data_IF_544707280980
#
_entry.id   IF_544707280980
#
_cell.length_a   1.000
_cell.length_b   1.000
_cell.length_c   1.000
_cell.angle_alpha   90.00
_cell.angle_beta   90.00
_cell.angle_gamma   90.00
#
_symmetry.space_group_name_H-M   'P 1'
#
loop_
_entity.id
_entity.type
_entity.pdbx_description
1 polymer ?
#
# COMPACT_ATOMS: atom_id res chain seq x y z
N UNK A 1 8.65 -12.26 -19.11
CA UNK A 1 10.39 -11.74 -18.47
C UNK A 1 10.40 -12.01 -16.91
N UNK A 2 11.20 -12.24 -16.55
CA UNK A 2 11.75 -13.06 -15.66
C UNK A 2 11.72 -12.52 -14.60
N UNK A 3 11.37 -12.66 -13.23
CA UNK A 3 11.86 -12.02 -12.02
C UNK A 3 12.91 -11.02 -11.95
N UNK A 4 14.17 -11.42 -11.71
CA UNK A 4 15.53 -10.51 -11.83
C UNK A 4 15.01 -9.41 -12.93
N UNK A 5 14.97 -9.77 -13.92
CA UNK A 5 14.69 -8.59 -14.78
C UNK A 5 13.03 -7.45 -15.11
N UNK A 6 12.62 -8.10 -14.38
CA UNK A 6 11.60 -7.30 -13.88
C UNK A 6 11.58 -6.07 -12.89
N UNK A 7 12.48 -6.69 -11.88
CA UNK A 7 13.49 -6.29 -10.73
C UNK A 7 14.25 -4.82 -10.90
N UNK A 8 14.96 -5.18 -12.35
CA UNK A 8 15.87 -4.61 -13.12
C UNK A 8 15.23 -3.68 -13.98
N UNK A 9 14.19 -3.88 -14.64
CA UNK A 9 13.80 -2.86 -16.09
C UNK A 9 12.35 -2.41 -15.75
N UNK A 10 11.82 -2.53 -14.48
CA UNK A 10 10.53 -1.84 -14.65
C UNK A 10 11.09 -0.41 -13.68
N UNK A 11 11.35 0.53 -14.22
CA UNK A 11 11.28 2.04 -14.33
C UNK A 11 10.80 3.18 -14.73
N UNK A 12 10.64 3.79 -14.33
CA UNK A 12 10.00 5.13 -14.66
C UNK A 12 10.91 5.87 -15.88
N UNK A 13 10.02 6.68 -16.50
CA UNK A 13 10.44 7.11 -17.56
C UNK A 13 11.77 8.14 -17.20
N UNK A 14 12.69 7.81 -18.45
CA UNK A 14 13.89 8.87 -18.47
C UNK A 14 13.71 9.85 -18.57
N UNK A 15 14.39 11.18 -17.56
CA UNK A 15 14.64 12.35 -17.88
C UNK A 15 15.19 12.83 -19.07
N UNK A 16 15.24 14.06 -19.44
CA UNK A 16 16.27 14.43 -20.61
C UNK A 16 17.63 14.37 -20.75
N UNK A 17 18.42 14.03 -19.21
CA UNK A 17 19.26 13.35 -19.62
C UNK A 17 19.45 11.52 -19.73
N UNK A 18 18.23 10.77 -20.19
CA UNK A 18 18.43 10.19 -20.53
C UNK A 18 19.43 9.15 -19.61
N UNK A 19 19.34 9.26 -18.17
CA UNK A 19 20.15 8.06 -17.49
C UNK A 19 19.34 6.80 -17.35
N UNK A 20 20.80 5.89 -17.23
CA UNK A 20 20.32 4.32 -17.37
C UNK A 20 19.61 4.13 -15.70
N UNK A 21 19.53 5.11 -14.74
CA UNK A 21 19.17 4.40 -13.53
C UNK A 21 18.38 5.59 -13.40
N UNK A 22 17.30 5.30 -12.50
CA UNK A 22 16.46 6.43 -12.03
C UNK A 22 16.94 7.50 -11.15
N UNK A 23 17.18 8.63 -11.34
CA UNK A 23 17.83 9.35 -10.17
C UNK A 23 17.03 9.75 -8.90
N UNK A 24 17.51 10.44 -8.10
CA UNK A 24 16.86 10.28 -6.41
C UNK A 24 16.41 12.27 -6.45
N UNK A 25 15.11 11.87 -6.92
CA UNK A 25 14.08 12.92 -6.47
C UNK A 25 14.04 13.51 -5.36
N UNK A 26 14.86 13.96 -4.56
CA UNK A 26 14.90 15.25 -3.48
C UNK A 26 14.45 16.12 -3.49
N UNK A 27 12.63 16.29 -3.45
CA UNK A 27 12.35 17.58 -3.59
C UNK A 27 10.96 17.71 -2.65
N UNK A 28 10.32 18.01 -1.92
CA UNK A 28 9.33 17.97 -1.71
C UNK A 28 7.80 18.30 -2.49
N UNK A 29 8.03 19.06 -3.58
CA UNK A 29 7.50 19.58 -4.43
C UNK A 29 7.84 19.23 -5.83
N UNK A 30 7.06 19.62 -6.72
CA UNK A 30 7.08 19.62 -8.43
C UNK A 30 6.24 21.13 -9.05
N UNK A 31 7.12 21.12 -10.24
CA UNK A 31 6.36 22.65 -10.51
C UNK A 31 5.30 22.21 -11.60
N UNK A 32 4.47 23.30 -11.80
CA UNK A 32 3.24 23.20 -13.11
C UNK A 32 3.51 23.99 -14.02
N UNK A 33 2.73 23.75 -14.62
CA UNK A 33 3.13 24.60 -16.10
C UNK A 33 2.73 25.66 -16.28
N UNK A 34 1.39 25.76 -15.65
CA UNK A 34 0.33 26.88 -15.53
C UNK A 34 -0.17 26.63 -13.90
N UNK A 35 -1.36 27.72 -13.90
CA UNK A 35 -2.05 27.92 -12.91
C UNK A 35 -3.17 26.54 -13.13
N UNK A 36 -3.89 26.62 -14.46
CA UNK A 36 -5.04 25.63 -14.67
C UNK A 36 -4.30 23.97 -14.85
N UNK A 37 -3.08 23.82 -14.44
CA UNK A 37 -2.25 22.33 -14.77
C UNK A 37 -2.47 22.17 -13.26
N UNK A 38 -2.14 22.82 -12.90
CA UNK A 38 -2.37 22.79 -10.96
C UNK A 38 -3.86 22.33 -10.54
N UNK A 39 -4.67 23.12 -10.89
CA UNK A 39 -6.32 23.20 -10.85
C UNK A 39 -6.22 21.41 -10.84
N UNK A 40 -6.22 21.45 -12.58
CA UNK A 40 -6.66 19.60 -13.23
C UNK A 40 -5.33 18.87 -12.01
N UNK A 41 -4.53 19.00 -11.49
CA UNK A 41 -3.39 17.94 -10.97
C UNK A 41 -4.19 17.75 -9.79
N UNK A 42 -4.73 18.87 -8.85
CA UNK A 42 -5.27 18.50 -7.23
C UNK A 42 -7.18 18.27 -7.37
N UNK A 43 -7.62 18.11 -8.19
CA UNK A 43 -8.61 17.37 -8.96
C UNK A 43 -8.54 16.04 -9.27
N UNK A 44 -7.31 15.59 -9.25
CA UNK A 44 -6.72 14.15 -10.18
C UNK A 44 -7.57 13.87 -11.37
N UNK A 45 -7.47 14.73 -12.13
CA UNK A 45 -7.73 15.18 -13.80
C UNK A 45 -6.55 15.10 -14.46
N UNK A 46 -5.12 15.37 -13.93
CA UNK A 46 -3.93 15.21 -14.63
C UNK A 46 -3.09 14.65 -14.01
N UNK A 47 -1.94 13.70 -14.78
CA UNK A 47 -0.93 13.06 -14.56
C UNK A 47 0.37 13.27 -13.79
N UNK A 48 1.00 13.04 -13.49
CA UNK A 48 2.32 13.90 -12.81
C UNK A 48 2.33 13.86 -11.07
N UNK A 49 3.43 14.71 -10.53
CA UNK A 49 4.14 14.42 -9.13
C UNK A 49 2.88 16.28 -8.92
N UNK A 50 2.97 16.17 -7.69
CA UNK A 50 2.02 17.26 -7.20
C UNK A 50 3.27 17.56 -5.71
N UNK A 51 3.32 16.49 -4.83
CA UNK A 51 4.25 17.02 -3.75
C UNK A 51 4.57 15.09 -3.41
N UNK A 52 5.85 15.38 -2.50
CA UNK A 52 6.66 13.93 -2.35
C UNK A 52 5.79 13.34 -1.40
N UNK A 53 4.99 13.57 -0.38
CA UNK A 53 4.48 12.54 0.17
C UNK A 53 3.33 11.88 -0.19
N UNK A 54 2.29 12.68 -1.41
CA UNK A 54 1.39 11.90 -2.25
C UNK A 54 1.98 10.81 -3.60
N UNK A 55 2.88 12.02 -4.36
CA UNK A 55 3.33 11.27 -5.06
C UNK A 55 4.82 11.52 -5.57
N UNK A 56 6.20 10.72 -5.91
CA UNK A 56 7.57 10.90 -6.69
C UNK A 56 8.03 9.82 -7.14
N UNK A 57 8.84 10.43 -8.34
CA UNK A 57 9.11 9.08 -8.74
C UNK A 57 9.57 7.70 -8.26
N UNK A 58 10.62 7.73 -7.22
CA UNK A 58 11.45 6.53 -6.58
C UNK A 58 10.38 5.90 -6.02
N UNK A 59 9.27 6.77 -5.33
CA UNK A 59 8.00 5.74 -4.69
C UNK A 59 7.26 5.13 -6.00
N UNK A 60 6.92 5.70 -7.20
CA UNK A 60 6.48 4.91 -7.96
C UNK A 60 7.14 4.24 -8.83
N UNK A 61 8.16 4.47 -8.49
CA UNK A 61 9.28 3.05 -9.17
C UNK A 61 9.13 1.83 -8.19
N UNK A 62 9.45 2.00 -6.76
CA UNK A 62 9.06 0.86 -5.79
C UNK A 62 8.08 0.00 -5.97
N UNK A 63 6.76 0.84 -5.94
CA UNK A 63 5.65 0.67 -5.91
C UNK A 63 5.49 -0.46 -7.15
N UNK A 64 5.51 0.27 -8.18
CA UNK A 64 5.69 -0.93 -9.62
C UNK A 64 6.53 -1.84 -9.80
N UNK A 65 7.59 -1.77 -9.22
CA UNK A 65 8.68 -2.57 -8.96
C UNK A 65 8.11 -4.43 -8.43
N UNK A 66 7.41 -3.80 -7.18
CA UNK A 66 6.61 -4.50 -5.66
C UNK A 66 5.56 -5.32 -6.88
N UNK A 67 4.48 -4.55 -7.27
CA UNK A 67 3.44 -4.76 -7.76
C UNK A 67 3.67 -5.74 -8.76
N UNK A 68 4.58 -5.63 -9.98
CA UNK A 68 4.81 -6.88 -10.88
C UNK A 68 5.41 -8.00 -10.96
N UNK A 69 6.31 -7.85 -9.32
CA UNK A 69 6.78 -8.85 -8.81
C UNK A 69 5.48 -10.01 -7.91
N UNK A 70 4.83 -9.10 -7.39
CA UNK A 70 3.57 -9.62 -6.49
C UNK A 70 2.25 -10.15 -7.18
N UNK A 71 2.44 -9.97 -8.71
CA UNK A 71 1.60 -9.95 -9.77
C UNK A 71 -0.18 -9.15 -9.00
N UNK A 72 0.38 -7.96 -8.16
CA UNK A 72 -0.61 -7.00 -7.75
C UNK A 72 -0.92 -5.97 -8.65
N UNK A 73 -2.40 -5.61 -8.91
CA UNK A 73 -2.95 -4.57 -9.62
C UNK A 73 -2.51 -3.39 -8.96
N UNK A 74 -2.56 -2.88 -8.27
CA UNK A 74 -1.98 -1.20 -7.23
C UNK A 74 -1.37 -1.97 -6.14
N UNK A 75 -0.51 -0.93 -4.99
CA UNK A 75 0.04 -1.01 -4.14
C UNK A 75 0.63 0.92 -3.36
N UNK A 76 0.67 0.63 -2.38
CA UNK A 76 0.78 2.15 -1.38
C UNK A 76 1.86 1.35 -1.04
N UNK A 77 3.12 2.43 -1.16
CA UNK A 77 4.46 2.49 -0.06
C UNK A 77 3.86 3.22 1.23
N UNK A 78 4.36 2.71 2.50
CA UNK A 78 4.75 2.87 3.30
C UNK A 78 5.81 3.69 4.27
N UNK A 79 6.32 4.15 5.72
CA UNK A 79 7.48 4.46 5.79
C UNK A 79 8.33 3.52 6.83
N UNK A 80 6.89 2.44 7.17
CA UNK A 80 7.30 1.31 7.56
C UNK A 80 6.53 0.23 7.55
N UNK A 81 7.08 -1.24 7.81
CA UNK A 81 6.25 -2.65 7.43
C UNK A 81 4.85 -2.30 8.55
N UNK A 82 5.00 -1.64 9.72
CA UNK A 82 3.92 -1.42 11.03
C UNK A 82 3.12 -0.68 10.38
N UNK A 83 3.02 0.59 9.93
CA UNK A 83 2.55 1.38 9.26
C UNK A 83 1.61 0.66 8.15
N UNK A 84 2.17 -0.30 6.59
CA UNK A 84 1.22 -0.95 6.26
C UNK A 84 0.50 -1.50 6.70
N UNK A 85 1.15 -2.34 7.51
CA UNK A 85 -0.19 -3.21 8.53
C UNK A 85 -1.47 -2.33 9.03
N UNK A 86 -1.26 -1.21 10.18
CA UNK A 86 -2.01 -0.57 10.28
C UNK A 86 -3.00 0.54 9.38
N UNK A 87 -2.46 0.89 8.38
CA UNK A 87 -3.17 1.52 7.39
C UNK A 87 -3.88 0.51 6.37
N UNK A 88 -3.67 -0.69 6.34
CA UNK A 88 -4.47 -1.61 5.73
C UNK A 88 -5.66 -2.13 6.48
N UNK A 89 -5.70 -2.36 7.99
CA UNK A 89 -6.37 -2.26 8.57
C UNK A 89 -7.29 -1.24 8.66
N UNK A 90 -7.09 -0.38 9.39
CA UNK A 90 -7.67 1.27 9.20
C UNK A 90 -8.47 1.47 8.11
N UNK A 91 -8.04 0.83 7.02
CA UNK A 91 -8.53 1.20 5.71
C UNK A 91 -9.89 0.36 4.71
N UNK A 92 -9.72 -0.55 5.65
CA UNK A 92 -10.56 -1.90 5.39
C UNK A 92 -11.86 -2.19 6.37
N UNK A 93 -11.32 -1.61 7.74
CA UNK A 93 -12.37 -2.07 8.71
C UNK A 93 -13.24 -0.87 9.28
N UNK A 94 -14.39 -1.17 9.50
CA UNK A 94 -15.40 -0.90 10.03
C UNK A 94 -15.57 -1.10 11.93
N UNK A 95 -16.19 0.09 12.57
CA UNK A 95 -16.85 -0.75 13.99
C UNK A 95 -18.03 -1.65 13.06
N UNK A 96 -18.05 -2.47 14.38
CA UNK A 96 -18.48 -3.92 14.17
C UNK A 96 -18.25 -5.18 13.05
N UNK A 97 -16.97 -4.88 12.58
CA UNK A 97 -15.92 -5.94 11.61
C UNK A 97 -15.45 -6.71 12.91
N UNK A 98 -14.95 -8.15 12.16
CA UNK A 98 -14.45 -8.58 13.15
C UNK A 98 -13.04 -9.59 11.89
N UNK A 99 -11.55 -9.37 12.45
CA UNK A 99 -10.65 -9.61 12.29
C UNK A 99 -10.01 -11.26 12.75
N UNK A 100 -9.93 -11.79 11.86
CA UNK A 100 -9.67 -13.56 11.68
C UNK A 100 -7.50 -13.19 12.07
N UNK A 101 -7.11 -13.77 13.31
CA UNK A 101 -5.64 -13.68 12.87
C UNK A 101 -4.83 -14.69 13.46
N UNK A 102 -4.01 -15.13 12.95
CA UNK A 102 -2.77 -15.86 13.43
C UNK A 102 -2.01 -15.83 14.89
N UNK A 103 -2.44 -16.75 15.58
CA UNK A 103 -1.88 -16.52 17.17
C UNK A 103 -0.11 -16.12 17.18
N UNK A 104 0.22 -16.57 15.85
CA UNK A 104 1.85 -16.60 15.53
C UNK A 104 2.27 -14.86 15.08
N UNK A 105 1.34 -14.10 15.02
CA UNK A 105 2.17 -13.17 14.85
C UNK A 105 3.09 -11.81 15.34
N UNK A 106 3.66 -10.82 15.06
CA UNK A 106 4.62 -10.20 15.30
C UNK A 106 4.31 -8.97 16.66
N UNK A 107 4.74 -9.35 17.57
CA UNK A 107 3.73 -9.06 18.96
C UNK A 107 3.64 -7.44 18.95
N UNK A 108 3.51 -6.27 17.82
CA UNK A 108 3.67 -5.41 17.71
C UNK A 108 2.23 -5.33 16.92
N UNK A 109 1.87 -6.26 15.73
CA UNK A 109 0.59 -6.64 15.45
C UNK A 109 -0.53 -7.28 16.06
N UNK A 110 -0.17 -7.96 17.11
CA UNK A 110 -1.02 -8.85 17.88
C UNK A 110 -1.50 -7.69 18.94
N UNK A 111 -0.46 -6.37 19.63
CA UNK A 111 -0.57 -5.57 20.09
C UNK A 111 -1.82 -4.53 19.55
N UNK A 112 -1.70 -4.09 18.15
CA UNK A 112 -2.77 -3.77 17.69
C UNK A 112 -4.05 -4.11 17.79
N UNK A 113 -3.83 -5.49 16.99
CA UNK A 113 -5.51 -6.49 17.44
C UNK A 113 -5.98 -6.33 18.08
N UNK A 114 -5.49 -7.11 19.56
CA UNK A 114 -5.60 -6.74 20.93
C UNK A 114 -6.08 -5.88 21.41
N UNK A 115 -5.54 -4.48 21.38
CA UNK A 115 -5.42 -3.63 22.85
C UNK A 115 -5.81 -2.01 21.78
N UNK A 116 -6.01 -1.87 19.82
CA UNK A 116 -5.92 -1.06 19.44
C UNK A 116 -7.75 -1.08 18.99
N UNK A 117 -7.68 -2.18 17.74
CA UNK A 117 -8.68 -2.20 17.25
C UNK A 117 -10.09 -2.19 17.84
N UNK A 118 -10.34 -2.72 19.50
CA UNK A 118 -11.63 -2.89 19.74
C UNK A 118 -11.77 -1.80 20.59
N UNK A 119 -10.80 -0.74 20.83
CA UNK A 119 -11.22 0.17 20.85
C UNK A 119 -12.31 1.35 19.88
N UNK A 120 -11.98 0.76 18.97
CA UNK A 120 -12.68 1.40 17.73
C UNK A 120 -14.08 0.38 17.02
N UNK A 121 -14.78 -1.16 18.68
CA UNK A 121 -15.49 -1.45 17.83
C UNK A 121 -14.94 -2.85 16.92
N UNK A 122 -13.94 -3.15 16.34
CA UNK A 122 -13.42 -3.82 15.61
C UNK A 122 -12.84 -5.40 16.64
N UNK A 123 -13.55 -6.28 16.63
CA UNK A 123 -13.18 -7.46 17.57
C UNK A 123 -12.12 -8.08 16.42
N UNK A 124 -11.03 -9.01 17.36
CA UNK A 124 -10.04 -10.01 16.78
C UNK A 124 -10.18 -11.12 17.28
N UNK A 125 -10.58 -12.09 16.48
CA UNK A 125 -10.18 -13.66 16.98
C UNK A 125 -9.02 -14.20 16.28
N UNK A 126 -8.01 -14.82 17.30
CA UNK A 126 -7.03 -15.29 17.01
C UNK A 126 -7.05 -17.01 16.95
N UNK A 127 -6.49 -17.77 15.89
CA UNK A 127 -6.57 -19.15 15.65
C UNK A 127 -4.88 -19.24 15.54
N UNK A 128 -4.76 -20.83 15.88
CA UNK A 128 -3.59 -21.49 15.53
C UNK A 128 -3.10 -21.78 13.55
N UNK A 129 -2.62 -21.67 13.46
CA UNK A 129 -2.14 -21.80 11.86
C UNK A 129 -2.00 -23.20 11.56
N UNK A 130 -2.26 -24.31 12.40
CA UNK A 130 -2.11 -25.45 11.79
C UNK A 130 -4.24 -25.78 11.96
N UNK A 131 -4.85 -24.84 12.52
CA UNK A 131 -6.35 -24.94 12.34
C UNK A 131 -6.88 -24.54 11.22
N UNK A 132 -6.62 -25.34 10.00
CA UNK A 132 -6.78 -24.98 8.42
C UNK A 132 -8.65 -24.80 8.54
N UNK A 133 -9.38 -25.33 9.13
CA UNK A 133 -11.09 -25.47 9.30
C UNK A 133 -11.50 -24.00 9.78
N UNK A 134 -10.73 -23.63 11.07
CA UNK A 134 -11.68 -22.03 11.25
C UNK A 134 -11.07 -21.05 10.63
N UNK A 135 -9.91 -21.33 9.80
CA UNK A 135 -9.24 -20.15 8.82
C UNK A 135 -10.05 -20.44 7.89
N UNK A 136 -10.44 -21.61 7.10
CA UNK A 136 -11.64 -21.74 6.22
C UNK A 136 -13.32 -20.76 5.80
N UNK A 137 -13.31 -21.68 7.23
CA UNK A 137 -15.25 -20.74 8.02
C UNK A 137 -15.00 -19.58 7.71
N UNK A 138 -13.91 -18.36 7.72
CA UNK A 138 -14.19 -17.33 7.93
C UNK A 138 -13.34 -16.74 7.00
N UNK A 139 -13.25 -17.04 5.68
CA UNK A 139 -12.59 -16.47 4.26
C UNK A 139 -14.34 -16.61 3.53
N UNK A 140 -15.70 -15.94 4.39
CA UNK A 140 -16.58 -16.43 3.72
C UNK A 140 -16.10 -14.84 2.75
N UNK A 141 -16.78 -14.88 1.46
CA UNK A 141 -16.65 -13.23 0.07
C UNK A 141 -17.12 -12.72 0.95
N UNK A 142 -16.41 -11.01 0.82
CA UNK A 142 -17.30 -9.69 1.34
C UNK A 142 -18.49 -9.69 0.91
N UNK A 143 -19.31 -10.11 2.01
CA UNK A 143 -20.82 -10.17 1.87
C UNK A 143 -21.20 -8.69 1.70
N UNK A 144 -20.47 -7.40 1.77
CA UNK A 144 -21.05 -6.21 0.84
C UNK A 144 -20.93 -6.33 -0.21
N UNK A 145 -22.08 -5.96 -0.93
CA UNK A 145 -22.66 -5.11 -2.22
C UNK A 145 -21.85 -3.92 -2.72
N UNK A 146 -21.15 -3.70 -3.53
CA UNK A 146 -20.60 -2.21 -3.35
C UNK A 146 -21.52 -1.53 -4.05
#
# INVERSE_FOLDING_TARGET
>A
MKDSSKSIRIQTDQTEYREHSVPLFLTSSFMYHDAEHAARMFRGEGEGNIYSRFTNPNTTELINKVCALEQAEAGVATASGMSAIYNTLVAHLVAGDEVVASNSLFGNTTYILKHILPNWGISCRFVALTDQELSLIHISEPTRPY
#
